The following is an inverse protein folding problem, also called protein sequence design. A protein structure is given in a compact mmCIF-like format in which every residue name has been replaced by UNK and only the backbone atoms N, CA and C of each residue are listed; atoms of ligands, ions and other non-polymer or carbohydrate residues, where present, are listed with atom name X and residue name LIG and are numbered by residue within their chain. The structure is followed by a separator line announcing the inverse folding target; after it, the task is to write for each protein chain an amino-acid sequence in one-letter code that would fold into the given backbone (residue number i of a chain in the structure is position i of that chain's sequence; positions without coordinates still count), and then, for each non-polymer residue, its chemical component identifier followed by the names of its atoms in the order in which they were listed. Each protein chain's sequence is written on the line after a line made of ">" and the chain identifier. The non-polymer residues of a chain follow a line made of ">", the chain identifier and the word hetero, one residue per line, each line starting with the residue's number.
data_IF_581147905535
#
_entry.id   IF_581147905535
#
_cell.length_a   1.000
_cell.length_b   1.000
_cell.length_c   1.000
_cell.angle_alpha   90.00
_cell.angle_beta   90.00
_cell.angle_gamma   90.00
#
_symmetry.space_group_name_H-M   'P 1'
#
loop_
_entity.id
_entity.type
_entity.pdbx_description
1 polymer ?
#
# COMPACT_ATOMS: atom_id res chain seq x y z
N UNK A 1 -45.81 -28.70 -12.44
CA UNK A 1 -44.12 -28.68 -13.01
C UNK A 1 -43.54 -27.82 -13.15
N UNK A 2 -43.72 -26.74 -13.65
CA UNK A 2 -43.30 -25.04 -14.25
C UNK A 2 -42.13 -24.36 -13.01
N UNK A 3 -42.69 -24.42 -12.25
CA UNK A 3 -42.36 -23.94 -10.61
C UNK A 3 -40.95 -24.30 -10.39
N UNK A 4 -41.33 -25.58 -10.26
CA UNK A 4 -40.16 -26.55 -9.72
C UNK A 4 -38.59 -26.46 -10.74
N UNK A 5 -38.88 -26.62 -11.98
CA UNK A 5 -37.94 -26.04 -12.90
C UNK A 5 -37.04 -24.87 -13.43
N UNK A 6 -38.01 -24.09 -12.81
CA UNK A 6 -37.67 -22.38 -12.33
C UNK A 6 -36.70 -22.36 -11.45
N UNK A 7 -36.82 -23.43 -10.38
CA UNK A 7 -36.06 -23.19 -8.65
C UNK A 7 -34.92 -23.43 -9.47
N UNK A 8 -34.76 -25.02 -10.54
CA UNK A 8 -33.41 -25.76 -10.24
C UNK A 8 -32.45 -25.00 -11.44
N UNK A 9 -32.96 -24.40 -12.45
CA UNK A 9 -32.68 -23.61 -13.58
C UNK A 9 -31.86 -22.26 -13.13
N UNK A 10 -32.44 -21.39 -11.68
CA UNK A 10 -31.91 -20.24 -10.73
C UNK A 10 -31.03 -20.69 -10.60
N UNK A 11 -31.20 -22.42 -9.61
CA UNK A 11 -30.14 -22.48 -8.93
C UNK A 11 -28.75 -22.61 -9.47
N UNK A 12 -29.06 -23.45 -10.91
CA UNK A 12 -27.88 -23.64 -11.14
C UNK A 12 -26.75 -22.46 -11.66
N UNK A 13 -27.63 -21.21 -12.16
CA UNK A 13 -27.49 -20.58 -12.87
C UNK A 13 -26.43 -19.31 -11.84
N UNK A 14 -27.01 -19.29 -10.48
CA UNK A 14 -26.39 -18.68 -9.46
C UNK A 14 -25.04 -19.67 -9.03
N UNK A 15 -25.10 -20.46 -9.05
CA UNK A 15 -23.99 -21.68 -8.76
C UNK A 15 -22.53 -20.81 -9.47
N UNK A 16 -23.17 -20.88 -11.23
CA UNK A 16 -22.03 -20.71 -12.25
C UNK A 16 -21.70 -19.04 -12.00
N UNK A 17 -22.58 -18.33 -11.78
CA UNK A 17 -22.06 -17.04 -11.46
C UNK A 17 -21.30 -17.04 -10.17
N UNK A 18 -21.58 -17.56 -8.85
CA UNK A 18 -21.12 -17.35 -7.87
C UNK A 18 -19.06 -18.72 -8.33
N UNK A 19 -19.50 -19.10 -8.81
CA UNK A 19 -18.56 -20.02 -9.23
C UNK A 19 -17.19 -18.94 -10.03
N UNK A 20 -17.58 -18.35 -11.31
CA UNK A 20 -17.25 -17.61 -12.07
C UNK A 20 -16.54 -16.61 -11.40
N UNK A 21 -17.23 -15.84 -10.05
CA UNK A 21 -16.59 -14.67 -9.68
C UNK A 21 -15.15 -15.25 -8.96
N UNK A 22 -15.60 -16.57 -8.13
CA UNK A 22 -14.85 -16.59 -7.24
C UNK A 22 -13.56 -17.06 -8.05
N UNK A 23 -14.12 -17.76 -9.32
CA UNK A 23 -12.65 -18.19 -10.02
C UNK A 23 -11.81 -17.16 -10.53
N UNK A 24 -12.09 -16.47 -11.09
CA UNK A 24 -11.93 -15.40 -11.22
C UNK A 24 -11.34 -14.53 -10.66
N UNK A 25 -11.71 -14.02 -9.06
CA UNK A 25 -10.88 -13.44 -8.38
C UNK A 25 -9.59 -14.15 -7.53
N UNK A 26 -10.08 -15.28 -7.45
CA UNK A 26 -8.80 -16.32 -7.11
C UNK A 26 -7.60 -16.47 -8.34
N UNK A 27 -8.03 -16.49 -9.62
CA UNK A 27 -7.24 -16.21 -10.61
C UNK A 27 -6.64 -15.09 -10.36
N UNK A 28 -6.79 -13.64 -10.81
CA UNK A 28 -7.03 -12.50 -10.32
C UNK A 28 -6.04 -11.95 -9.35
N UNK A 29 -5.85 -12.27 -8.58
CA UNK A 29 -5.42 -12.65 -6.98
C UNK A 29 -3.75 -13.43 -7.28
N UNK A 30 -3.96 -14.81 -7.68
CA UNK A 30 -3.06 -15.38 -7.79
C UNK A 30 -1.72 -14.71 -9.21
N UNK A 31 -2.82 -13.82 -10.22
CA UNK A 31 -2.08 -13.81 -11.46
C UNK A 31 -1.24 -12.49 -11.12
N UNK A 32 -1.78 -11.68 -10.48
CA UNK A 32 -1.62 -10.64 -10.13
C UNK A 32 -0.22 -10.36 -8.41
N UNK A 33 -0.13 -11.22 -8.33
CA UNK A 33 1.02 -12.07 -7.30
C UNK A 33 -0.03 -11.13 -5.76
N UNK A 34 -1.11 -11.24 -5.47
CA UNK A 34 -1.67 -10.95 -4.50
C UNK A 34 -0.98 -11.18 -3.14
N UNK A 35 -0.40 -12.47 -3.24
CA UNK A 35 0.57 -12.68 -1.60
C UNK A 35 1.65 -12.08 -1.25
N UNK A 36 1.95 -11.44 -2.51
CA UNK A 36 3.12 -10.48 -2.37
C UNK A 36 2.90 -9.11 -1.44
N UNK A 37 1.67 -8.71 -0.95
CA UNK A 37 1.38 -7.43 -0.01
C UNK A 37 1.46 -8.07 0.94
N UNK A 38 1.90 -9.57 1.58
CA UNK A 38 1.97 -9.68 2.83
C UNK A 38 3.78 -10.25 3.42
N UNK A 39 4.55 -9.77 2.35
CA UNK A 39 5.86 -9.76 3.00
C UNK A 39 6.20 -8.10 2.91
N UNK A 40 7.24 -7.92 3.52
CA UNK A 40 8.31 -6.57 3.89
C UNK A 40 9.33 -6.59 2.98
N UNK A 41 9.35 -7.49 1.74
CA UNK A 41 10.37 -7.49 0.67
C UNK A 41 10.00 -6.79 -0.15
N UNK A 42 10.84 -5.48 -0.37
CA UNK A 42 10.89 -4.21 -1.09
C UNK A 42 10.46 -4.77 -2.85
N UNK A 43 11.08 -6.26 -2.93
CA UNK A 43 10.92 -6.60 -4.40
C UNK A 43 9.68 -6.53 -4.48
N UNK A 44 8.90 -6.98 -3.49
CA UNK A 44 7.41 -7.16 -3.89
C UNK A 44 6.90 -5.94 -4.16
N UNK A 45 7.29 -4.84 -3.94
CA UNK A 45 6.72 -3.29 -4.61
C UNK A 45 6.96 -3.33 -6.13
N UNK A 46 7.77 -3.86 -6.65
CA UNK A 46 7.92 -4.05 -8.21
C UNK A 46 7.83 -4.87 -9.01
N UNK A 47 6.87 -5.76 -8.28
CA UNK A 47 5.34 -6.30 -8.92
C UNK A 47 4.68 -5.29 -9.74
N UNK A 48 4.43 -3.65 -9.32
CA UNK A 48 3.93 -3.10 -9.89
C UNK A 48 4.70 -2.39 -10.63
N UNK A 49 5.11 -2.18 -12.10
CA UNK A 49 6.28 -1.60 -13.05
C UNK A 49 5.99 0.01 -12.74
N UNK A 50 4.91 0.09 -12.81
CA UNK A 50 5.22 2.00 -12.27
C UNK A 50 6.05 2.17 -11.08
N UNK A 51 6.14 1.03 -9.98
CA UNK A 51 6.99 1.28 -8.60
C UNK A 51 8.66 1.47 -9.09
N UNK A 52 8.90 0.85 -10.26
CA UNK A 52 10.20 1.22 -10.52
C UNK A 52 11.50 1.76 -9.89
N UNK A 53 10.42 3.07 -11.11
CA UNK A 53 11.27 4.45 -10.18
C UNK A 53 11.64 4.14 -8.63
N UNK A 54 10.81 4.37 -7.88
CA UNK A 54 10.73 4.88 -6.35
C UNK A 54 11.19 3.31 -5.87
N UNK A 55 11.38 2.05 -6.35
CA UNK A 55 12.38 1.51 -6.14
C UNK A 55 13.99 1.51 -6.07
N UNK A 56 14.28 1.82 -7.63
CA UNK A 56 15.66 2.17 -7.95
C UNK A 56 16.14 3.53 -6.81
N UNK A 57 15.00 4.44 -6.48
CA UNK A 57 15.43 5.79 -5.95
C UNK A 57 15.78 5.19 -4.50
N UNK A 58 15.08 4.40 -3.86
CA UNK A 58 14.99 3.39 -2.41
C UNK A 58 16.71 3.19 -2.36
N UNK A 59 17.23 1.77 -3.38
CA UNK A 59 18.05 1.34 -3.67
C UNK A 59 19.38 2.13 -3.37
N UNK A 60 19.17 3.45 -3.45
CA UNK A 60 20.27 4.03 -3.75
C UNK A 60 20.40 5.29 -2.60
N UNK A 61 19.07 5.22 -1.86
CA UNK A 61 19.36 6.23 -0.66
C UNK A 61 19.77 5.80 0.41
N UNK A 62 20.09 6.86 1.55
CA UNK A 62 20.43 6.50 2.65
C UNK A 62 20.27 5.25 3.70
N UNK A 63 19.00 5.34 3.22
CA UNK A 63 17.80 3.99 4.52
C UNK A 63 17.88 2.39 3.66
N UNK A 64 18.64 2.33 2.81
CA UNK A 64 18.59 0.92 1.64
C UNK A 64 18.91 -0.04 2.80
N UNK A 65 20.21 0.22 3.66
CA UNK A 65 20.79 -0.29 4.22
C UNK A 65 20.15 -0.45 5.78
N UNK A 66 19.22 0.58 6.09
CA UNK A 66 18.56 0.60 7.73
C UNK A 66 17.29 0.46 7.71
N UNK A 67 16.58 0.47 6.50
CA UNK A 67 14.99 0.52 6.26
C UNK A 67 14.04 -0.10 4.97
N UNK A 68 13.45 -0.80 5.15
CA UNK A 68 12.44 -0.98 4.02
C UNK A 68 11.62 -0.53 3.40
N UNK A 69 10.64 -0.29 2.47
CA UNK A 69 9.25 0.36 2.15
C UNK A 69 8.36 0.41 2.97
N UNK A 70 8.25 -0.77 3.52
CA UNK A 70 7.33 -1.11 4.37
C UNK A 70 7.11 -0.37 6.06
N UNK A 71 8.76 0.18 6.99
CA UNK A 71 9.07 0.52 7.55
C UNK A 71 8.54 2.04 7.27
N UNK A 72 8.78 2.68 6.68
CA UNK A 72 8.17 4.19 5.96
C UNK A 72 6.39 4.17 5.34
N UNK A 73 6.09 3.21 4.95
CA UNK A 73 5.08 3.38 4.63
C UNK A 73 4.10 2.72 5.15
N UNK A 74 4.22 1.57 6.16
CA UNK A 74 2.83 1.48 7.13
C UNK A 74 3.35 1.88 8.75
N UNK A 75 1.73 1.74 9.02
CA UNK A 75 1.74 2.43 10.42
C UNK A 75 1.87 0.86 11.17
N UNK A 76 2.74 1.50 12.42
CA UNK A 76 3.15 0.03 13.72
C UNK A 76 2.08 -1.04 14.02
N UNK A 77 2.32 -2.05 14.46
CA UNK A 77 0.88 -3.27 14.91
C UNK A 77 0.88 -3.68 13.52
N UNK A 78 0.32 -5.02 13.96
CA UNK A 78 0.55 -6.05 13.40
C UNK A 78 -0.73 -5.87 12.42
N UNK A 79 -2.22 -5.39 13.01
CA UNK A 79 -3.74 -5.04 12.80
C UNK A 79 -3.66 -3.45 11.64
N UNK A 80 -2.98 -2.73 12.12
CA UNK A 80 -2.77 -1.26 11.42
C UNK A 80 -1.91 -1.92 10.35
N UNK A 81 -0.91 -2.21 10.22
CA UNK A 81 0.28 -2.87 9.07
C UNK A 81 -1.07 -3.20 8.13
N UNK A 82 -1.45 -4.36 8.59
CA UNK A 82 -1.86 -5.44 7.56
C UNK A 82 -3.81 -4.98 6.33
N UNK A 83 -4.24 -3.70 7.78
CA UNK A 83 -4.95 -3.23 7.77
C UNK A 83 -4.81 -2.15 6.11
N UNK A 84 -4.06 -0.93 6.46
CA UNK A 84 -3.38 0.06 5.41
C UNK A 84 -2.82 -0.86 4.17
N UNK A 85 -2.29 -2.25 4.05
CA UNK A 85 -1.80 -2.60 2.90
C UNK A 85 -2.61 -3.35 2.24
N UNK A 86 -3.94 -4.27 2.62
CA UNK A 86 -5.57 -4.36 2.30
C UNK A 86 -6.09 -3.13 1.66
N UNK A 87 -6.42 -2.34 2.12
CA UNK A 87 -6.60 -0.92 1.57
C UNK A 87 -5.97 -0.28 0.89
N UNK A 88 -4.67 0.13 0.63
CA UNK A 88 -3.79 0.18 -0.38
C UNK A 88 -3.86 -0.26 -1.23
N UNK A 89 -3.40 -1.87 -1.48
CA UNK A 89 -3.71 -2.63 -2.53
C UNK A 89 -5.13 -2.32 -3.22
N UNK A 90 -6.16 -2.96 -2.58
CA UNK A 90 -7.73 -2.28 -2.82
C UNK A 90 -7.47 -1.39 -3.56
N UNK A 91 -7.20 -0.27 -3.67
CA UNK A 91 -7.21 1.23 -4.41
C UNK A 91 -6.63 1.48 -5.04
N UNK A 92 -5.20 0.59 -4.80
CA UNK A 92 -4.59 0.79 -6.24
C UNK A 92 -4.88 0.21 -7.60
N UNK A 93 -4.96 -0.90 -6.88
CA UNK A 93 -5.82 -2.12 -7.87
C UNK A 93 -7.22 -1.65 -8.79
N UNK A 94 -7.88 -0.73 -8.12
CA UNK A 94 -8.82 0.18 -8.01
C UNK A 94 -8.83 1.18 -9.62
N UNK A 95 -7.83 1.89 -8.64
CA UNK A 95 -7.33 3.11 -9.87
C UNK A 95 -6.88 2.48 -11.34
N UNK A 96 -5.60 1.39 -11.01
CA UNK A 96 -5.27 0.85 -12.15
C UNK A 96 -6.36 0.53 -13.17
N UNK A 97 -7.44 -0.28 -12.82
CA UNK A 97 -8.59 -0.98 -13.55
C UNK A 97 -9.20 0.48 -13.70
N UNK A 98 -9.90 1.40 -13.27
CA UNK A 98 -10.58 2.29 -13.96
C UNK A 98 -9.88 3.43 -14.60
N UNK A 99 -8.26 3.37 -14.78
CA UNK A 99 -7.85 4.49 -15.56
C UNK A 99 -7.40 5.71 -14.08
N UNK A 100 -8.48 5.67 -12.94
CA UNK A 100 -8.15 6.62 -12.08
C UNK A 100 -6.83 6.96 -11.62
N UNK A 101 -6.11 7.13 -12.29
CA UNK A 101 -4.60 8.36 -11.39
C UNK A 101 -3.88 8.91 -11.89
N UNK A 102 -3.18 9.77 -11.18
CA UNK A 102 -2.33 11.26 -11.85
C UNK A 102 -0.98 10.61 -12.76
N UNK A 103 -0.78 10.90 -13.44
CA UNK A 103 0.16 10.31 -14.15
C UNK A 103 1.87 10.64 -13.36
N UNK A 104 1.83 12.04 -12.22
CA UNK A 104 3.03 11.75 -11.60
C UNK A 104 2.17 11.01 -10.23
N UNK A 105 2.86 10.13 -9.67
CA UNK A 105 2.20 9.16 -8.21
C UNK A 105 2.69 10.26 -7.02
N UNK A 106 1.64 11.13 -6.67
CA UNK A 106 2.02 11.66 -5.52
C UNK A 106 1.34 10.72 -3.99
N UNK A 107 2.25 10.77 -3.16
CA UNK A 107 1.55 10.36 -1.72
C UNK A 107 0.24 11.39 -1.19
N UNK A 108 -0.97 10.36 -0.49
CA UNK A 108 -2.16 10.64 -0.53
C UNK A 108 -2.61 11.33 0.86
N UNK A 109 -2.81 12.26 1.56
CA UNK A 109 -2.38 13.00 2.69
C UNK A 109 -2.32 11.92 3.81
N UNK A 110 -3.41 10.95 3.90
CA UNK A 110 -3.20 9.73 5.30
C UNK A 110 -2.08 9.15 5.23
N UNK A 111 -1.83 8.93 3.67
CA UNK A 111 -0.47 8.16 3.76
C UNK A 111 1.02 8.69 4.17
N UNK A 112 0.74 10.15 3.69
CA UNK A 112 2.11 10.83 4.32
C UNK A 112 1.99 11.22 5.96
N UNK A 113 0.67 11.32 6.40
CA UNK A 113 0.82 11.33 7.94
C UNK A 113 1.25 9.76 8.53
N UNK A 114 1.05 9.34 8.20
CA UNK A 114 1.59 7.83 8.45
C UNK A 114 3.55 7.43 7.82
N UNK A 115 3.82 8.14 7.03
CA UNK A 115 5.62 8.55 6.57
C UNK A 115 5.86 9.30 7.49
N UNK A 116 5.28 10.45 8.06
CA UNK A 116 5.62 11.32 9.09
C UNK A 116 5.99 10.83 10.25
N UNK A 117 4.89 9.94 10.69
CA UNK A 117 5.37 9.42 12.21
C UNK A 117 6.35 8.14 11.81
N UNK A 118 6.65 7.46 10.63
CA UNK A 118 7.19 6.40 10.23
C UNK A 118 8.82 6.97 10.82
N UNK A 119 9.42 8.24 10.68
CA UNK A 119 10.23 8.39 11.16
C UNK A 119 10.72 8.59 12.63
N UNK A 120 10.13 8.64 13.38
CA UNK A 120 10.28 8.95 14.64
C UNK A 120 10.57 7.22 14.89
N UNK A 121 10.25 6.40 14.73
CA UNK A 121 10.31 4.92 15.29
C UNK A 121 12.11 4.93 15.12
N UNK A 122 12.66 5.59 14.42
CA UNK A 122 14.21 5.06 14.62
C UNK A 122 14.99 6.68 14.82
N UNK A 123 14.30 7.95 14.86
CA UNK A 123 14.75 9.30 15.07
C UNK A 123 14.09 9.76 16.01
N UNK A 124 13.21 9.67 17.01
CA UNK A 124 12.68 10.08 18.54
C UNK A 124 13.47 11.00 18.97
N UNK A 125 15.11 10.62 19.21
CA UNK A 125 15.69 10.95 20.42
C UNK A 125 16.29 12.15 19.82
N UNK A 126 16.42 12.58 18.28
CA UNK A 126 17.12 13.46 17.80
C UNK A 126 15.58 14.28 17.32
N UNK A 127 14.56 14.33 16.85
CA UNK A 127 13.76 14.66 16.94
C UNK A 127 13.12 16.04 17.70
N UNK A 128 13.16 15.18 18.90
CA UNK A 128 12.62 15.52 20.10
C UNK A 128 13.85 16.83 20.45
N UNK A 129 15.18 16.97 20.01
CA UNK A 129 15.68 17.92 20.91
C UNK A 129 15.90 19.03 19.67
N UNK A 130 15.68 18.60 18.46
CA UNK A 130 15.49 19.61 17.52
C UNK A 130 13.55 20.33 18.05
N UNK A 131 12.88 20.08 17.65
CA UNK A 131 11.32 20.63 17.99
C UNK A 131 10.89 21.18 19.54
N UNK A 132 11.74 20.77 20.37
CA UNK A 132 11.24 21.84 21.42
C UNK A 132 12.56 22.92 21.41
N UNK A 133 13.04 23.01 20.28
CA UNK A 133 14.13 24.69 19.52
C UNK A 133 13.40 25.04 18.45
N UNK A 134 12.38 24.35 17.74
CA UNK A 134 12.45 25.18 16.50
C UNK A 134 10.79 25.11 15.98
N UNK A 135 9.93 24.29 16.89
CA UNK A 135 9.03 24.26 16.43
C UNK A 135 7.94 24.37 17.96
N UNK A 136 7.26 24.91 18.85
CA UNK A 136 6.59 24.48 19.57
C UNK A 136 5.38 23.50 19.88
N UNK A 137 4.61 23.97 18.29
CA UNK A 137 3.44 23.56 18.15
C UNK A 137 3.42 22.16 17.17
N UNK A 138 4.85 21.62 17.27
CA UNK A 138 4.77 20.77 16.30
C UNK A 138 4.42 20.48 14.66
N UNK A 139 4.30 21.52 14.39
CA UNK A 139 4.06 21.39 12.47
C UNK A 139 5.09 21.16 11.94
N UNK A 140 6.53 20.97 12.08
CA UNK A 140 7.66 20.21 10.91
C UNK A 140 7.31 19.23 10.22
N UNK A 141 6.85 19.09 9.16
CA UNK A 141 7.02 18.07 8.14
C UNK A 141 8.45 17.65 7.89
N UNK A 142 9.18 16.18 8.12
CA UNK A 142 9.80 15.78 8.01
C UNK A 142 9.79 15.59 6.50
N UNK A 143 9.28 15.19 6.01
CA UNK A 143 9.46 14.87 4.54
C UNK A 143 9.33 15.73 3.50
N UNK A 144 8.89 17.42 4.43
CA UNK A 144 9.19 18.81 3.87
C UNK A 144 10.11 19.17 3.58
N UNK A 145 11.03 18.37 4.63
CA UNK A 145 12.27 19.53 4.43
C UNK A 145 13.56 18.24 3.88
N UNK A 146 13.11 16.83 4.32
CA UNK A 146 14.09 15.39 3.75
C UNK A 146 13.64 14.50 2.22
N UNK A 147 13.10 14.90 1.54
CA UNK A 147 12.37 14.68 0.27
C UNK A 147 12.95 13.26 -0.36
N UNK A 148 14.27 13.49 -0.41
CA UNK A 148 15.57 12.48 -0.56
C UNK A 148 15.76 10.99 -0.16
N UNK A 149 15.14 10.97 1.17
CA UNK A 149 16.20 10.55 1.99
C UNK A 149 15.60 8.80 1.52
N UNK A 150 14.05 8.61 1.38
CA UNK A 150 13.71 7.43 0.87
C UNK A 150 13.70 6.65 -0.47
N UNK A 151 13.29 7.87 -1.32
CA UNK A 151 13.63 8.09 -3.19
C UNK A 151 13.36 9.32 -3.41
N UNK A 152 14.04 9.32 -4.55
CA UNK A 152 13.38 10.98 -5.08
C UNK A 152 12.62 10.38 -6.36
#
# INVERSE_FOLDING_TARGET
>A
MSWMFSRTVFGWFFAVMVGAFVGLGLFTFWYARGASYLTDDPRACINCHVMRTQYDGWVKSSHRMGAVCNDCHTPEGLIPKYASKALNGFLHAAAFTTGDFPEVIQIKPHMRAITERACLKCHADIVQAINVSADPAGRLSCVGCHRDVGHR
#
